data_IF_743653538670
#
_entry.id   IF_743653538670
#
_cell.length_a   1.000
_cell.length_b   1.000
_cell.length_c   1.000
_cell.angle_alpha   90.00
_cell.angle_beta   90.00
_cell.angle_gamma   90.00
#
_symmetry.space_group_name_H-M   'P 1'
#
loop_
_entity.id
_entity.type
_entity.pdbx_description
1 polymer ?
#
# COMPACT_ATOMS: atom_id res chain seq x y z
N UNK A 1 -38.21 13.99 1.09
CA UNK A 1 -38.17 12.07 1.83
C UNK A 1 -37.37 11.95 2.08
N UNK A 2 -37.06 11.11 3.13
CA UNK A 2 -35.95 10.74 3.70
C UNK A 2 -36.17 9.57 2.73
N UNK A 3 -35.09 9.05 1.81
CA UNK A 3 -34.12 7.64 1.37
C UNK A 3 -34.09 6.56 2.37
N UNK A 4 -34.70 5.64 2.81
CA UNK A 4 -34.90 4.74 3.71
C UNK A 4 -33.76 4.46 3.30
N UNK A 5 -32.55 4.06 4.42
CA UNK A 5 -31.00 3.91 4.30
C UNK A 5 -31.81 2.19 4.20
N UNK A 6 -31.42 1.88 2.91
CA UNK A 6 -31.75 0.49 3.39
C UNK A 6 -29.96 -0.53 3.97
N UNK A 7 -30.18 -1.43 4.90
CA UNK A 7 -28.94 -1.95 5.55
C UNK A 7 -28.49 -2.88 4.61
N UNK A 8 -27.38 -2.83 3.84
CA UNK A 8 -26.68 -3.85 3.05
C UNK A 8 -26.24 -5.23 4.25
N UNK A 9 -27.30 -6.31 3.82
CA UNK A 9 -26.82 -7.78 4.83
C UNK A 9 -25.84 -8.35 3.84
N UNK A 10 -26.33 -8.24 2.56
CA UNK A 10 -24.98 -9.53 1.48
C UNK A 10 -24.35 -8.57 0.67
N UNK A 11 -23.19 -8.95 0.30
CA UNK A 11 -22.44 -8.43 -0.79
C UNK A 11 -22.33 -9.28 -1.91
N UNK A 12 -22.23 -9.42 -2.87
CA UNK A 12 -21.35 -9.68 -4.25
C UNK A 12 -20.42 -10.48 -4.18
N UNK A 13 -19.44 -11.08 -4.65
CA UNK A 13 -18.40 -11.70 -4.26
C UNK A 13 -17.43 -10.67 -5.06
N UNK A 14 -17.99 -10.27 -6.80
CA UNK A 14 -17.17 -9.87 -7.57
C UNK A 14 -17.47 -7.76 -6.88
N UNK A 15 -18.17 -7.82 -6.28
CA UNK A 15 -18.03 -6.64 -5.48
C UNK A 15 -17.31 -6.38 -4.46
N UNK A 16 -17.07 -7.74 -3.27
CA UNK A 16 -16.56 -8.00 -2.55
C UNK A 16 -15.07 -7.80 -2.44
N UNK A 17 -14.40 -8.37 -3.48
CA UNK A 17 -13.01 -8.15 -4.11
C UNK A 17 -12.69 -7.18 -4.61
N UNK A 18 -13.17 -6.03 -5.45
CA UNK A 18 -13.10 -4.37 -5.37
C UNK A 18 -13.00 -4.10 -4.47
N UNK A 19 -13.78 -4.21 -3.28
CA UNK A 19 -13.64 -3.11 -1.88
C UNK A 19 -13.04 -3.65 -1.46
N UNK A 20 -12.10 -5.13 -0.83
CA UNK A 20 -11.02 -5.09 -0.80
C UNK A 20 -9.45 -5.00 -1.51
N UNK A 21 -9.54 -4.48 -2.63
CA UNK A 21 -8.31 -3.97 -3.44
C UNK A 21 -8.36 -3.06 -3.10
N UNK A 22 -9.32 -2.22 -3.28
CA UNK A 22 -9.71 -0.56 -2.85
C UNK A 22 -9.25 -0.78 -1.58
N UNK A 23 -9.62 -1.06 -0.57
CA UNK A 23 -8.89 -1.11 0.61
C UNK A 23 -7.49 -1.36 1.03
N UNK A 24 -6.82 -2.47 0.35
CA UNK A 24 -5.81 -2.85 0.71
C UNK A 24 -4.62 -1.88 0.00
N UNK A 25 -5.39 -1.21 -0.94
CA UNK A 25 -4.04 -0.04 -2.14
C UNK A 25 -4.17 1.10 -1.13
N UNK A 26 -5.50 1.32 -0.59
CA UNK A 26 -5.22 2.81 0.44
C UNK A 26 -4.21 2.49 1.87
N UNK A 27 -4.34 1.39 2.56
CA UNK A 27 -3.85 1.31 3.82
C UNK A 27 -2.05 0.72 3.07
N UNK A 28 -1.95 0.51 2.64
CA UNK A 28 -0.48 0.09 1.87
C UNK A 28 0.21 1.01 1.30
N UNK A 29 -0.63 1.80 0.50
CA UNK A 29 0.10 3.20 0.09
C UNK A 29 0.13 4.38 1.13
N UNK A 30 -0.28 3.87 2.37
CA UNK A 30 0.10 4.75 3.46
C UNK A 30 1.07 4.63 5.07
N UNK A 31 1.56 2.96 4.31
CA UNK A 31 2.83 2.25 4.98
C UNK A 31 2.18 1.90 6.04
N UNK A 32 0.99 1.05 6.22
CA UNK A 32 -0.06 0.98 7.41
C UNK A 32 -0.42 -0.89 7.18
N UNK A 33 0.61 -1.49 6.22
CA UNK A 33 -0.05 -2.58 5.73
C UNK A 33 0.10 -3.49 6.97
N UNK A 34 1.37 -3.30 7.56
CA UNK A 34 1.77 -4.11 8.99
C UNK A 34 0.69 -4.00 10.14
N UNK A 35 0.36 -2.66 10.56
CA UNK A 35 -0.35 -2.45 11.85
C UNK A 35 -1.81 -2.75 11.17
N UNK A 36 -2.63 -2.82 10.04
CA UNK A 36 -3.64 -3.05 9.76
C UNK A 36 -3.70 -4.64 9.87
N UNK A 37 -2.84 -5.43 9.64
CA UNK A 37 -2.30 -6.96 9.30
C UNK A 37 -3.04 -7.17 10.83
N UNK A 38 -2.10 -6.69 12.00
CA UNK A 38 -1.99 -6.96 12.98
C UNK A 38 -3.20 -6.88 14.05
N UNK A 39 -3.97 -5.61 13.52
CA UNK A 39 -5.78 -5.30 14.38
C UNK A 39 -6.31 -6.31 13.68
N UNK A 40 -6.29 -6.60 12.89
CA UNK A 40 -7.15 -7.61 11.98
C UNK A 40 -7.21 -8.93 12.35
N UNK A 41 -5.88 -9.19 12.89
CA UNK A 41 -5.78 -10.75 13.47
C UNK A 41 -6.14 -10.98 14.90
N UNK A 42 -5.69 -9.38 15.55
CA UNK A 42 -6.34 -9.16 16.81
C UNK A 42 -7.69 -9.14 17.52
N UNK A 43 -7.93 -8.74 16.40
CA UNK A 43 -9.94 -8.97 16.64
C UNK A 43 -10.47 -9.65 16.50
N UNK A 44 -10.10 -11.31 16.25
CA UNK A 44 -10.87 -12.04 15.64
C UNK A 44 -11.61 -13.04 16.87
N UNK A 45 -12.52 -13.24 16.98
CA UNK A 45 -13.64 -13.60 15.39
C UNK A 45 -14.34 -12.00 15.40
N UNK A 46 -14.00 -11.53 14.12
CA UNK A 46 -14.83 -10.17 13.59
C UNK A 46 -16.77 -10.45 13.81
N UNK A 47 -17.07 -11.25 13.16
CA UNK A 47 -19.05 -11.58 13.48
C UNK A 47 -19.10 -10.90 14.76
N UNK A 48 -18.55 -11.00 15.94
CA UNK A 48 -19.21 -10.51 16.81
C UNK A 48 -18.97 -9.01 17.03
N UNK A 49 -17.90 -8.54 16.62
CA UNK A 49 -17.41 -7.45 16.90
C UNK A 49 -17.29 -6.17 15.74
N UNK A 50 -17.85 -6.54 14.74
CA UNK A 50 -18.13 -5.86 13.34
C UNK A 50 -18.57 -4.55 13.44
N UNK A 51 -19.66 -4.35 14.75
CA UNK A 51 -20.39 -2.74 15.02
C UNK A 51 -19.00 -1.73 15.56
N UNK A 52 -18.40 -2.76 16.59
CA UNK A 52 -17.49 -1.95 17.16
C UNK A 52 -16.08 -1.28 16.13
N UNK A 53 -15.88 -2.25 15.52
CA UNK A 53 -15.19 -2.05 14.31
C UNK A 53 -15.49 -0.75 13.22
N UNK A 54 -16.69 -0.75 12.99
CA UNK A 54 -17.12 0.43 12.26
C UNK A 54 -17.24 1.80 12.88
N UNK A 55 -17.22 1.60 14.42
CA UNK A 55 -17.29 3.01 15.23
C UNK A 55 -15.91 3.75 15.19
N UNK A 56 -14.95 2.19 15.52
CA UNK A 56 -13.29 2.81 15.59
C UNK A 56 -12.76 3.28 13.86
N UNK A 57 -13.55 2.86 12.68
CA UNK A 57 -13.49 3.21 11.60
C UNK A 57 -14.32 4.67 11.12
N UNK A 58 -15.10 5.02 11.65
CA UNK A 58 -15.82 6.15 11.37
C UNK A 58 -14.66 7.59 10.90
N UNK A 59 -13.82 7.89 11.82
CA UNK A 59 -12.87 8.90 11.25
C UNK A 59 -12.19 8.35 10.19
N UNK A 60 -11.83 7.51 9.99
CA UNK A 60 -11.74 7.29 8.56
C UNK A 60 -12.77 6.50 7.14
N UNK A 61 -13.91 7.01 7.68
CA UNK A 61 -14.79 5.90 7.12
C UNK A 61 -14.98 7.00 6.04
N UNK A 62 -15.23 8.57 5.72
CA UNK A 62 -15.44 9.08 4.83
C UNK A 62 -13.94 9.62 3.63
N UNK A 63 -12.98 9.54 4.13
CA UNK A 63 -11.38 9.07 3.31
C UNK A 63 -11.46 8.07 2.69
N UNK A 64 -12.08 6.93 2.97
CA UNK A 64 -11.94 5.66 2.67
C UNK A 64 -12.63 5.32 1.98
N UNK A 65 -14.37 5.35 1.73
CA UNK A 65 -15.23 4.97 1.53
C UNK A 65 -16.72 6.10 1.24
N UNK A 66 -17.21 5.45 0.32
CA UNK A 66 -18.49 6.60 -0.10
C UNK A 66 -20.03 5.54 1.22
N UNK A 67 -20.85 6.60 1.41
CA UNK A 67 -22.20 5.86 2.53
C UNK A 67 -22.11 4.60 2.02
N UNK A 68 -22.50 3.84 0.60
CA UNK A 68 -22.85 2.93 0.19
C UNK A 68 -21.66 1.96 0.37
N UNK A 69 -20.43 1.95 0.06
CA UNK A 69 -19.43 1.20 0.34
C UNK A 69 -18.54 0.73 2.10
N UNK A 70 -19.63 2.11 3.06
CA UNK A 70 -19.29 1.70 4.22
C UNK A 70 -20.29 0.68 4.96
N UNK A 71 -21.85 0.78 4.26
CA UNK A 71 -22.65 -0.75 4.39
C UNK A 71 -21.82 -1.55 3.61
N UNK A 72 -21.63 -1.82 2.79
CA UNK A 72 -20.49 -2.81 1.69
C UNK A 72 -19.53 -3.56 2.59
N UNK A 73 -18.79 -2.53 3.33
CA UNK A 73 -18.09 -3.04 4.30
C UNK A 73 -18.19 -3.81 5.58
N UNK A 74 -18.92 -2.87 6.06
CA UNK A 74 -19.81 -3.68 7.02
C UNK A 74 -20.45 -5.35 6.92
N UNK A 75 -21.16 -5.74 5.74
CA UNK A 75 -21.75 -6.70 5.00
C UNK A 75 -20.36 -7.89 4.69
N UNK A 76 -19.08 -7.14 4.47
CA UNK A 76 -17.69 -7.69 3.92
C UNK A 76 -17.06 -8.32 5.40
N UNK A 77 -17.07 -7.51 6.73
CA UNK A 77 -16.33 -7.98 7.34
C UNK A 77 -17.09 -9.20 8.10
N UNK A 78 -18.21 -9.31 7.85
CA UNK A 78 -19.39 -10.35 8.72
C UNK A 78 -18.71 -11.85 8.09
N UNK A 79 -17.92 -11.24 7.03
CA UNK A 79 -18.12 -12.79 6.05
C UNK A 79 -16.34 -13.03 6.61
N UNK A 80 -15.89 -14.31 7.53
CA UNK A 80 -14.45 -14.69 7.61
C UNK A 80 -13.78 -15.01 6.68
N UNK A 81 -14.57 -15.46 5.73
CA UNK A 81 -13.67 -15.95 4.45
C UNK A 81 -13.44 -14.11 3.61
N UNK A 82 -13.74 -13.50 3.33
CA UNK A 82 -13.41 -12.15 2.88
C UNK A 82 -12.36 -11.35 4.16
N UNK A 83 -12.72 -11.56 5.17
CA UNK A 83 -11.70 -10.77 6.27
C UNK A 83 -10.00 -11.76 5.89
N UNK A 84 -10.01 -12.95 5.31
CA UNK A 84 -9.16 -13.79 4.87
C UNK A 84 -8.13 -13.40 4.03
N UNK A 85 -9.16 -13.24 2.58
CA UNK A 85 -8.56 -12.65 1.53
C UNK A 85 -8.20 -10.98 1.57
N UNK A 86 -8.85 -10.46 2.33
CA UNK A 86 -8.21 -9.25 2.63
C UNK A 86 -6.95 -9.45 3.43
N UNK A 87 -6.67 -10.07 4.43
CA UNK A 87 -5.59 -9.71 5.35
C UNK A 87 -4.15 -10.38 3.83
N UNK A 88 -4.74 -11.75 3.06
CA UNK A 88 -3.83 -11.88 2.41
C UNK A 88 -3.72 -10.99 1.38
N UNK A 89 -4.40 -10.21 0.89
CA UNK A 89 -4.32 -9.28 -0.03
C UNK A 89 -2.99 -7.65 0.41
N UNK A 90 -3.56 -7.67 1.64
CA UNK A 90 -2.87 -6.62 2.14
C UNK A 90 -1.22 -6.91 2.47
N UNK A 91 -1.08 -8.01 2.32
CA UNK A 91 0.50 -8.79 2.85
C UNK A 91 1.29 -8.72 1.61
N UNK A 92 0.39 -9.41 0.19
CA UNK A 92 0.88 -9.09 -1.10
C UNK A 92 1.13 -7.99 -1.56
N UNK A 93 0.11 -6.90 -1.25
CA UNK A 93 0.46 -5.43 -1.96
C UNK A 93 1.75 -4.65 -0.83
N UNK A 94 1.78 -5.36 -0.28
CA UNK A 94 3.01 -5.03 0.99
C UNK A 94 4.05 -5.07 0.25
N UNK A 95 4.60 -6.41 0.32
CA UNK A 95 5.84 -7.33 -0.40
C UNK A 95 6.43 -6.97 -2.04
N UNK A 96 5.51 -6.81 -2.39
CA UNK A 96 5.43 -6.01 -3.74
C UNK A 96 5.81 -4.48 -3.57
N UNK A 97 5.69 -3.44 -2.72
CA UNK A 97 5.82 -2.20 -2.82
C UNK A 97 6.96 -2.54 -2.20
N UNK A 98 7.59 -3.06 -1.21
CA UNK A 98 8.73 -3.10 -0.78
C UNK A 98 9.81 -3.62 -1.59
N UNK A 99 9.84 -4.35 -2.47
CA UNK A 99 10.49 -5.05 -3.65
C UNK A 99 10.73 -3.99 -4.49
N UNK A 100 9.56 -3.17 -4.81
CA UNK A 100 10.18 -1.78 -6.01
C UNK A 100 10.69 -0.86 -5.40
N UNK A 101 10.23 -0.70 -3.35
CA UNK A 101 11.41 0.38 -3.66
C UNK A 101 12.72 -0.46 -3.18
N UNK A 102 13.13 -1.58 -3.01
CA UNK A 102 14.48 -2.18 -2.79
C UNK A 102 14.90 -1.88 -4.07
N UNK A 103 14.41 -2.13 -5.50
CA UNK A 103 14.72 -2.57 -6.86
C UNK A 103 14.99 -1.07 -6.90
N UNK A 104 14.25 0.14 -6.87
CA UNK A 104 14.46 1.63 -6.43
C UNK A 104 15.97 2.04 -6.61
N UNK A 105 15.88 1.77 -4.78
CA UNK A 105 17.16 2.35 -3.67
C UNK A 105 18.11 1.35 -4.72
N UNK A 106 18.21 0.31 -5.34
CA UNK A 106 19.26 -0.54 -6.10
C UNK A 106 19.75 0.04 -7.14
N UNK A 107 18.71 0.73 -7.93
CA UNK A 107 18.82 1.63 -9.17
C UNK A 107 19.72 2.76 -9.06
N UNK A 108 19.00 3.55 -8.23
CA UNK A 108 19.58 4.85 -7.28
C UNK A 108 21.42 4.84 -7.05
N UNK A 109 21.52 3.52 -6.11
CA UNK A 109 22.99 3.41 -6.09
C UNK A 109 23.89 3.04 -7.36
N UNK A 110 23.58 2.03 -8.22
CA UNK A 110 24.20 2.03 -9.41
C UNK A 110 24.46 3.34 -10.56
N UNK A 111 23.48 4.10 -10.47
CA UNK A 111 23.68 5.51 -10.57
C UNK A 111 24.55 6.24 -10.32
N UNK A 112 24.50 6.48 -8.79
CA UNK A 112 25.58 7.33 -8.07
C UNK A 112 26.80 6.79 -8.18
N UNK A 113 27.33 5.46 -8.15
CA UNK A 113 28.61 4.51 -8.47
C UNK A 113 28.75 5.44 -10.00
N UNK A 114 27.66 5.25 -10.98
CA UNK A 114 28.22 5.48 -12.20
C UNK A 114 28.98 6.70 -12.52
N UNK A 115 28.15 7.46 -12.18
CA UNK A 115 28.40 9.08 -11.94
C UNK A 115 29.51 9.55 -11.30
N UNK A 116 29.90 8.96 -10.28
CA UNK A 116 31.21 8.92 -9.73
C UNK A 116 31.95 8.14 -10.42
N UNK A 117 32.17 6.89 -11.00
CA UNK A 117 33.49 6.94 -11.55
C UNK A 117 33.44 7.63 -13.17
N UNK A 118 32.29 7.92 -14.16
CA UNK A 118 32.23 8.57 -14.96
C UNK A 118 32.99 10.66 -14.41
N UNK A 119 32.66 11.01 -13.11
CA UNK A 119 33.67 12.33 -13.13
C UNK A 119 35.13 11.82 -12.63
N UNK A 120 35.40 10.59 -12.06
CA UNK A 120 36.64 10.33 -11.45
C UNK A 120 37.13 10.26 -13.11
N UNK A 121 36.75 9.48 -14.16
CA UNK A 121 37.23 9.21 -15.59
C UNK A 121 37.82 10.77 -16.21
N UNK A 122 36.98 11.42 -16.05
CA UNK A 122 36.85 12.83 -16.96
C UNK A 122 38.02 13.89 -15.91
N UNK A 123 37.99 13.74 -14.53
CA UNK A 123 38.81 14.35 -14.52
C UNK A 123 40.55 14.01 -14.64
N UNK A 124 40.81 12.58 -14.97
CA UNK A 124 42.09 12.28 -14.80
C UNK A 124 42.07 12.51 -16.69
N UNK A 125 41.42 12.84 -17.36
CA UNK A 125 41.46 12.76 -18.94
C UNK A 125 42.23 14.80 -19.20
N UNK A 126 41.52 15.05 -18.06
CA UNK A 126 42.00 16.19 -18.25
C UNK A 126 43.06 16.64 -17.75
N UNK A 127 43.65 16.29 -16.78
CA UNK A 127 44.98 16.57 -16.24
C UNK A 127 46.15 15.68 -17.04
N UNK A 128 45.65 14.80 -17.86
CA UNK A 128 46.77 14.10 -18.86
C UNK A 128 47.00 15.06 -19.93
N UNK A 129 45.63 15.99 -20.38
CA UNK A 129 45.68 16.70 -21.54
C UNK A 129 46.74 17.93 -20.71
N UNK A 130 46.66 18.66 -19.93
CA UNK A 130 47.67 19.57 -19.36
C UNK A 130 48.97 19.55 -19.21
N UNK A 131 49.35 18.06 -18.54
CA UNK A 131 50.54 17.58 -18.41
C UNK A 131 51.47 17.74 -20.15
N UNK A 132 50.54 16.76 -21.22
CA UNK A 132 51.14 16.93 -22.53
C UNK A 132 51.13 18.34 -23.31
N UNK A 133 50.94 19.30 -22.54
CA UNK A 133 50.95 21.00 -23.56
C UNK A 133 51.84 21.52 -22.50
N UNK A 134 52.30 21.44 -21.78
CA UNK A 134 53.47 21.30 -20.48
C UNK A 134 54.68 21.23 -21.03
N UNK A 135 54.83 19.69 -21.67
CA UNK A 135 56.25 19.42 -22.03
C UNK A 135 56.04 19.98 -23.33
N UNK A 136 56.31 20.16 -24.15
CA UNK A 136 55.90 21.28 -25.54
C UNK A 136 56.33 22.55 -25.82
#
# INVERSE_FOLDING_TARGET
MKKRCEMIVEIKEERALELIEKISKFIVERKMASPAILAIESLRPLNFIASQLMYFLSPFAEIIFNPKEYQEFAALIENDDYIKILLKRLDELDDEMYAEERKHKKLLRKRRRNKSKQFIRNLFKFKKKGENKRNV
#
